data_IF_991699165868
#
_entry.id   IF_991699165868
#
_cell.length_a   1.000
_cell.length_b   1.000
_cell.length_c   1.000
_cell.angle_alpha   90.00
_cell.angle_beta   90.00
_cell.angle_gamma   90.00
#
_symmetry.space_group_name_H-M   'P 1'
#
loop_
_entity.id
_entity.type
_entity.pdbx_description
1 polymer ?
#
# COMPACT_ATOMS: atom_id res chain seq x y z
N UNK A 1 5.13 12.14 -0.42
CA UNK A 1 5.84 11.78 0.59
C UNK A 1 6.26 13.11 1.76
N UNK A 2 6.93 13.27 2.71
CA UNK A 2 6.72 14.60 3.77
C UNK A 2 7.76 15.81 2.95
N UNK A 3 8.53 15.42 2.07
CA UNK A 3 8.80 16.99 1.41
C UNK A 3 8.68 17.87 0.67
N UNK A 4 7.37 17.16 -0.11
CA UNK A 4 6.52 17.43 -0.84
C UNK A 4 4.73 17.59 -0.34
N UNK A 5 5.16 17.45 0.86
CA UNK A 5 3.69 17.80 2.11
C UNK A 5 2.78 16.77 1.55
N UNK A 6 2.95 15.51 1.02
CA UNK A 6 1.76 14.52 0.66
C UNK A 6 2.08 13.35 1.03
N UNK A 7 1.06 12.28 0.96
CA UNK A 7 1.40 11.15 2.03
C UNK A 7 1.95 10.23 0.63
N UNK A 8 2.79 9.45 0.97
CA UNK A 8 3.62 8.17 0.74
C UNK A 8 2.11 7.68 -0.50
N UNK A 9 2.34 7.23 -1.35
CA UNK A 9 1.51 6.34 -2.56
C UNK A 9 2.47 5.59 -3.07
N UNK A 10 1.46 3.99 -3.28
CA UNK A 10 2.42 3.18 -4.30
C UNK A 10 1.50 2.64 -4.68
N UNK A 11 1.80 2.35 -6.17
CA UNK A 11 1.18 2.03 -7.44
C UNK A 11 1.42 0.33 -7.50
N UNK A 12 0.52 -0.44 -8.12
CA UNK A 12 0.75 -1.96 -8.09
C UNK A 12 1.12 -1.66 -9.73
N UNK A 13 2.79 -2.65 -9.82
CA UNK A 13 2.75 -2.94 -11.34
C UNK A 13 2.00 -4.13 -12.08
N UNK A 14 2.12 -3.99 -13.43
CA UNK A 14 1.52 -5.13 -13.88
C UNK A 14 2.61 -6.32 -13.33
N UNK A 15 1.76 -7.61 -13.15
CA UNK A 15 2.11 -8.96 -12.86
C UNK A 15 2.17 -9.93 -14.04
N UNK A 16 3.72 -10.35 -14.39
CA UNK A 16 4.17 -11.26 -15.39
C UNK A 16 4.16 -12.64 -15.02
N UNK A 17 4.19 -12.44 -13.27
CA UNK A 17 4.47 -14.08 -12.58
C UNK A 17 3.07 -14.40 -11.63
N UNK A 18 2.59 -15.18 -11.59
CA UNK A 18 1.73 -15.40 -10.82
C UNK A 18 1.83 -15.88 -9.65
N UNK A 19 3.37 -16.46 -9.09
CA UNK A 19 3.71 -16.51 -7.81
C UNK A 19 4.17 -15.35 -7.09
N UNK A 20 3.76 -14.06 -7.81
CA UNK A 20 4.42 -12.81 -7.14
C UNK A 20 3.98 -12.47 -5.74
N UNK A 21 3.07 -13.19 -5.23
CA UNK A 21 2.71 -13.11 -3.85
C UNK A 21 2.27 -14.23 -3.07
N UNK A 22 3.01 -14.09 -1.51
CA UNK A 22 1.98 -15.30 -0.96
C UNK A 22 1.48 -14.77 0.25
N UNK A 23 0.99 -15.59 1.28
CA UNK A 23 0.97 -15.13 2.32
C UNK A 23 2.61 -15.61 3.58
N UNK A 24 2.39 -14.31 4.21
CA UNK A 24 3.48 -14.51 5.15
C UNK A 24 2.24 -15.06 6.46
N UNK A 25 3.24 -15.79 7.54
CA UNK A 25 2.79 -15.94 8.58
C UNK A 25 2.76 -14.43 9.23
N UNK A 26 0.93 -14.49 9.94
CA UNK A 26 0.77 -13.34 10.58
C UNK A 26 1.88 -13.07 12.36
N UNK A 27 2.56 -14.28 12.55
CA UNK A 27 3.69 -14.24 13.72
C UNK A 27 4.44 -13.72 13.22
N UNK A 28 5.03 -13.68 11.97
CA UNK A 28 6.35 -12.81 11.20
C UNK A 28 6.16 -11.46 11.27
N UNK A 29 4.98 -11.35 11.26
CA UNK A 29 4.53 -9.74 11.04
C UNK A 29 5.05 -9.07 12.11
N UNK A 30 6.26 -8.27 11.91
CA UNK A 30 6.80 -7.29 13.20
C UNK A 30 6.31 -5.48 13.18
N UNK A 31 5.20 -5.49 12.18
CA UNK A 31 5.17 -4.35 12.30
C UNK A 31 3.79 -4.20 10.99
N UNK A 32 2.56 -3.54 11.48
CA UNK A 32 1.75 -3.72 10.21
C UNK A 32 1.45 -2.28 9.60
N UNK A 33 1.04 -2.15 8.67
CA UNK A 33 0.98 -0.57 7.66
C UNK A 33 -0.22 -0.50 7.11
N UNK A 34 -1.01 0.32 6.98
CA UNK A 34 -2.62 0.13 5.97
C UNK A 34 -2.26 0.03 4.96
N UNK A 35 -3.02 -0.15 3.82
CA UNK A 35 -2.83 0.24 2.50
C UNK A 35 -4.29 0.79 2.64
N UNK A 36 -4.73 2.49 2.12
CA UNK A 36 -5.83 2.76 1.81
C UNK A 36 -5.69 3.41 0.25
N UNK A 37 -7.12 3.18 -0.30
CA UNK A 37 -7.32 3.96 -1.63
C UNK A 37 -7.14 5.49 -1.71
N UNK A 38 -6.45 5.60 -2.56
CA UNK A 38 -6.26 7.10 -2.79
C UNK A 38 -7.51 8.00 -3.52
N UNK A 39 -8.48 7.91 -2.91
CA UNK A 39 -10.18 7.84 -3.97
C UNK A 39 -9.95 9.56 -5.27
N UNK A 40 -9.24 10.01 -4.18
CA UNK A 40 -8.78 11.10 -5.30
C UNK A 40 -8.50 11.21 -6.55
N UNK A 41 -7.68 9.90 -6.88
CA UNK A 41 -6.81 9.51 -8.28
C UNK A 41 -7.72 8.65 -9.03
N UNK A 42 -9.00 8.44 -9.10
CA UNK A 42 -9.68 7.88 -9.30
C UNK A 42 -9.74 6.59 -9.73
N UNK A 43 -10.42 6.02 -10.46
CA UNK A 43 -10.20 4.11 -10.84
C UNK A 43 -9.23 3.99 -12.13
N UNK A 44 -9.04 2.86 -12.61
CA UNK A 44 -9.22 2.69 -13.90
C UNK A 44 -9.63 1.41 -14.36
N UNK A 45 -9.45 1.50 -16.12
CA UNK A 45 -10.38 0.12 -16.11
C UNK A 45 -9.52 -0.85 -16.30
N UNK A 46 -9.84 -1.76 -15.47
CA UNK A 46 -8.54 -2.88 -15.40
C UNK A 46 -8.42 -4.15 -16.43
N UNK A 47 -6.99 -3.90 -17.10
CA UNK A 47 -6.47 -5.53 -17.53
C UNK A 47 -5.17 -5.54 -17.25
N UNK A 48 -4.44 -4.26 -16.70
CA UNK A 48 -2.82 -4.61 -16.24
C UNK A 48 -2.54 -4.67 -15.00
N UNK A 49 -3.64 -4.94 -13.98
CA UNK A 49 -3.02 -4.80 -12.39
C UNK A 49 -3.54 -6.18 -11.75
N UNK A 50 -2.77 -6.91 -10.93
CA UNK A 50 -2.86 -7.91 -10.46
C UNK A 50 -3.71 -8.22 -9.74
N UNK A 51 -4.43 -10.09 -9.91
CA UNK A 51 -5.45 -10.90 -9.48
C UNK A 51 -5.61 -10.41 -8.12
N UNK A 52 -4.37 -9.97 -7.44
CA UNK A 52 -4.72 -9.93 -6.07
C UNK A 52 -5.75 -8.60 -5.27
N UNK A 53 -5.41 -7.83 -6.00
CA UNK A 53 -6.80 -6.51 -5.86
C UNK A 53 -8.40 -6.80 -6.19
N UNK A 54 -8.39 -8.10 -7.09
CA UNK A 54 -9.59 -8.71 -7.20
C UNK A 54 -10.40 -9.19 -6.55
N UNK A 55 -9.56 -9.85 -5.31
CA UNK A 55 -10.45 -10.60 -4.25
C UNK A 55 -10.66 -9.78 -3.27
N UNK A 56 -10.75 -8.19 -3.06
CA UNK A 56 -11.61 -7.51 -2.44
C UNK A 56 -12.56 -6.40 -2.81
N UNK A 57 -12.35 -5.98 -4.21
CA UNK A 57 -12.90 -5.12 -5.47
C UNK A 57 -14.01 -6.10 -6.71
N UNK A 58 -14.56 -6.97 -5.59
CA UNK A 58 -15.65 -7.83 -6.36
C UNK A 58 -17.17 -6.93 -6.32
N UNK A 59 -17.41 -5.44 -6.57
CA UNK A 59 -18.14 -4.77 -6.23
C UNK A 59 -17.82 -3.82 -7.35
N UNK A 60 -17.98 -3.96 -8.85
CA UNK A 60 -18.27 -3.38 -10.02
C UNK A 60 -17.57 -1.76 -9.78
N UNK A 61 -17.12 -1.09 -9.26
CA UNK A 61 -16.24 -0.17 -9.88
C UNK A 61 -15.19 -0.13 -9.67
N UNK A 62 -14.18 0.55 -10.95
CA UNK A 62 -13.16 0.04 -11.37
C UNK A 62 -11.70 -0.14 -10.15
N UNK A 63 -10.70 -0.68 -10.69
CA UNK A 63 -9.00 -0.38 -9.50
C UNK A 63 -8.40 0.93 -9.22
N UNK A 64 -8.40 1.09 -7.98
CA UNK A 64 -8.27 2.39 -7.95
C UNK A 64 -6.74 2.28 -8.11
N UNK A 65 -6.07 3.73 -8.84
CA UNK A 65 -5.02 3.91 -9.52
C UNK A 65 -3.92 4.09 -8.37
N UNK A 66 -4.28 4.59 -7.19
CA UNK A 66 -3.07 4.68 -6.03
C UNK A 66 -3.71 4.17 -5.15
N UNK A 67 -2.88 4.07 -4.36
CA UNK A 67 -3.04 3.77 -2.76
C UNK A 67 -1.89 4.58 -2.23
N UNK A 68 -2.99 5.11 -0.86
CA UNK A 68 -1.82 5.99 -0.11
C UNK A 68 -1.13 4.88 1.19
N UNK A 69 0.06 5.57 1.49
CA UNK A 69 0.45 4.49 2.96
C UNK A 69 0.05 4.41 4.21
N UNK A 70 -0.75 4.12 4.82
CA UNK A 70 -1.36 4.41 6.24
C UNK A 70 -0.06 4.27 7.36
N UNK A 71 0.95 4.98 7.59
CA UNK A 71 1.92 4.59 8.41
C UNK A 71 1.35 5.00 9.95
N UNK A 72 0.23 5.37 10.01
CA UNK A 72 -0.27 5.90 11.50
C UNK A 72 -0.74 4.89 12.23
N UNK A 73 -0.10 3.24 11.91
CA UNK A 73 -0.86 2.18 13.03
C UNK A 73 -0.48 2.55 14.26
N UNK A 74 0.69 2.83 14.55
CA UNK A 74 2.08 3.28 15.42
C UNK A 74 2.42 4.19 15.67
N UNK A 75 3.21 4.82 16.86
CA UNK A 75 4.19 6.39 16.80
C UNK A 75 5.41 5.95 16.19
N UNK A 76 5.99 4.51 16.59
CA UNK A 76 7.10 3.90 16.27
C UNK A 76 6.86 3.84 14.51
N UNK A 77 6.36 3.08 13.62
CA UNK A 77 5.79 3.56 12.31
C UNK A 77 5.87 4.51 11.67
N UNK A 78 5.18 5.56 12.39
CA UNK A 78 5.25 7.00 11.99
C UNK A 78 6.41 7.58 11.61
N UNK A 79 7.15 7.16 13.12
CA UNK A 79 8.79 7.97 13.19
C UNK A 79 9.44 7.16 12.12
N UNK A 80 9.71 6.04 12.00
CA UNK A 80 10.75 5.59 11.07
C UNK A 80 10.43 6.34 9.16
N UNK A 81 9.46 6.46 9.32
CA UNK A 81 9.08 7.18 8.01
C UNK A 81 9.47 8.34 7.93
N UNK A 82 9.45 9.48 9.29
CA UNK A 82 9.85 10.80 9.21
C UNK A 82 11.39 10.64 9.58
N UNK A 83 11.88 9.91 9.79
CA UNK A 83 13.26 9.97 10.06
C UNK A 83 13.61 10.24 11.33
N UNK A 84 12.67 10.44 11.86
CA UNK A 84 12.96 11.24 13.64
C UNK A 84 13.11 10.39 15.08
N UNK A 85 13.44 8.83 14.98
CA UNK A 85 13.34 7.93 15.74
C UNK A 85 14.89 8.00 16.04
N UNK A 86 14.76 7.70 17.52
CA UNK A 86 16.12 7.76 18.61
C UNK A 86 16.95 6.05 18.08
N UNK A 87 17.67 5.69 17.03
CA UNK A 87 18.00 4.43 17.35
C UNK A 87 17.89 3.72 15.85
N UNK A 88 17.86 4.75 14.70
CA UNK A 88 18.01 4.57 13.70
C UNK A 88 18.33 5.47 12.57
N UNK A 89 19.74 4.88 12.25
CA UNK A 89 20.79 5.57 11.18
C UNK A 89 21.83 4.29 10.49
#
# INVERSE_FOLDING_TARGET
>A
GFSQRQLHHIRFIAIDDAMSFAFLDPNEVIRAIHIISAFHYGTTQALEMSAIVDVAERMNEGKWQFYYVGMFSDHDTAMRFIGGAIGYQ
#
